data_IF_403163621896
#
_entry.id   IF_403163621896
#
_cell.length_a   1.000
_cell.length_b   1.000
_cell.length_c   1.000
_cell.angle_alpha   90.00
_cell.angle_beta   90.00
_cell.angle_gamma   90.00
#
_symmetry.space_group_name_H-M   'P 1'
#
loop_
_entity.id
_entity.type
_entity.pdbx_description
1 polymer ?
#
# COMPACT_ATOMS: atom_id res chain seq x y z
N UNK A 1 24.27 34.74 -47.63
CA UNK A 1 25.06 34.44 -48.64
C UNK A 1 25.99 33.52 -47.86
N UNK A 2 25.95 31.38 -48.01
CA UNK A 2 26.02 30.65 -48.94
C UNK A 2 25.91 29.56 -49.12
N UNK A 3 25.54 28.82 -49.97
CA UNK A 3 24.57 27.30 -50.22
C UNK A 3 25.80 26.98 -50.86
N UNK A 4 26.19 25.75 -50.06
CA UNK A 4 26.19 23.73 -50.99
C UNK A 4 26.41 22.98 -50.26
N UNK A 5 25.92 22.26 -50.91
CA UNK A 5 25.78 21.16 -51.46
C UNK A 5 26.58 20.30 -51.07
N UNK A 6 26.49 18.29 -51.34
CA UNK A 6 26.01 17.37 -52.26
C UNK A 6 26.59 16.11 -51.93
N UNK A 7 25.36 15.34 -51.32
CA UNK A 7 25.17 14.21 -52.06
C UNK A 7 25.15 12.55 -51.57
N UNK A 8 23.78 12.22 -51.97
CA UNK A 8 23.31 11.09 -53.15
C UNK A 8 24.35 9.90 -52.79
N UNK A 9 24.16 8.43 -52.44
CA UNK A 9 23.14 7.90 -53.43
C UNK A 9 22.12 6.38 -52.34
N UNK A 10 20.80 5.79 -52.60
CA UNK A 10 20.10 5.13 -53.30
C UNK A 10 20.04 3.66 -53.40
N UNK A 11 19.16 2.80 -53.01
CA UNK A 11 19.38 1.25 -53.39
C UNK A 11 17.82 0.90 -53.15
N UNK A 12 17.34 0.00 -53.58
CA UNK A 12 15.47 -0.03 -53.80
C UNK A 12 15.80 -1.43 -53.81
N UNK A 13 14.77 -2.62 -53.44
CA UNK A 13 14.02 -3.84 -53.99
C UNK A 13 13.58 -4.58 -52.66
N UNK A 14 12.51 -4.85 -52.67
CA UNK A 14 11.51 -5.54 -53.62
C UNK A 14 11.29 -7.22 -53.59
N UNK A 15 10.61 -7.95 -53.01
CA UNK A 15 9.85 -9.22 -53.88
C UNK A 15 10.03 -10.44 -53.48
N UNK A 16 8.62 -11.07 -52.14
CA UNK A 16 7.72 -11.61 -52.37
C UNK A 16 7.95 -13.14 -52.54
N UNK A 17 7.55 -14.24 -51.35
CA UNK A 17 6.65 -15.62 -51.91
C UNK A 17 7.57 -17.11 -51.60
N UNK A 18 6.68 -17.46 -50.52
CA UNK A 18 6.16 -19.15 -51.00
C UNK A 18 6.89 -20.05 -50.85
N UNK A 19 6.87 -21.29 -50.06
CA UNK A 19 5.70 -21.94 -49.35
C UNK A 19 6.10 -23.79 -49.27
N UNK A 20 5.82 -24.50 -48.32
CA UNK A 20 6.17 -25.96 -48.62
C UNK A 20 5.79 -26.49 -47.27
N UNK A 21 4.57 -27.44 -47.06
CA UNK A 21 4.16 -28.06 -46.32
C UNK A 21 4.57 -29.38 -46.03
N UNK A 22 4.92 -29.87 -44.65
CA UNK A 22 5.59 -31.29 -44.09
C UNK A 22 4.84 -31.58 -42.98
N UNK A 23 3.63 -32.75 -42.74
CA UNK A 23 3.67 -33.50 -41.48
C UNK A 23 4.43 -34.61 -41.36
N UNK A 24 4.69 -35.35 -40.60
CA UNK A 24 3.96 -35.98 -39.47
C UNK A 24 4.77 -36.15 -37.90
N UNK A 25 5.09 -36.41 -36.91
CA UNK A 25 5.75 -37.02 -35.71
C UNK A 25 5.42 -36.80 -34.65
N UNK A 26 4.53 -37.24 -34.04
CA UNK A 26 4.04 -37.24 -32.33
C UNK A 26 5.26 -37.72 -32.12
N UNK A 27 5.74 -37.08 -30.77
CA UNK A 27 6.72 -37.83 -29.78
C UNK A 27 6.30 -37.37 -28.39
N UNK A 28 4.96 -38.30 -27.53
CA UNK A 28 5.19 -38.04 -26.23
C UNK A 28 6.13 -38.18 -25.42
N UNK A 29 6.59 -37.34 -24.88
CA UNK A 29 7.10 -37.29 -23.34
C UNK A 29 6.56 -36.43 -22.06
N UNK A 30 6.22 -36.99 -21.51
CA UNK A 30 5.38 -37.10 -20.34
C UNK A 30 6.74 -36.62 -19.40
N UNK A 31 6.76 -35.14 -19.22
CA UNK A 31 7.18 -34.89 -17.79
C UNK A 31 5.79 -34.57 -16.72
N UNK A 32 5.61 -35.18 -15.94
CA UNK A 32 4.53 -34.50 -14.80
C UNK A 32 5.29 -33.76 -13.86
N UNK A 33 4.89 -32.37 -14.32
CA UNK A 33 5.62 -31.47 -13.09
C UNK A 33 4.51 -31.57 -12.13
N UNK A 34 4.24 -32.03 -10.97
CA UNK A 34 3.72 -31.98 -9.80
C UNK A 34 2.89 -30.57 -9.96
N UNK A 35 1.98 -29.69 -10.06
CA UNK A 35 1.59 -28.88 -9.73
C UNK A 35 1.21 -28.83 -8.56
N UNK A 36 2.23 -28.93 -7.32
CA UNK A 36 2.12 -28.71 -6.12
C UNK A 36 1.51 -27.30 -5.99
N UNK A 37 0.08 -26.99 -6.10
CA UNK A 37 -0.96 -26.43 -5.86
C UNK A 37 -0.01 -24.77 -4.52
N UNK A 38 0.35 -24.21 -5.32
CA UNK A 38 0.90 -23.04 -4.36
C UNK A 38 -0.59 -22.46 -3.09
N UNK A 39 -0.40 -23.38 -2.05
CA UNK A 39 -1.52 -22.99 -0.99
C UNK A 39 -1.42 -21.69 -0.58
N UNK A 40 -2.44 -20.46 -1.58
CA UNK A 40 -2.11 -19.12 -1.05
C UNK A 40 -3.08 -19.52 -0.03
N UNK A 41 -2.87 -18.67 1.54
CA UNK A 41 -2.76 -18.66 2.32
C UNK A 41 -3.58 -16.87 1.97
N UNK A 42 -5.39 -17.38 2.04
CA UNK A 42 -6.57 -16.14 1.29
C UNK A 42 -7.88 -16.06 0.72
N UNK A 43 -7.91 -17.62 0.66
CA UNK A 43 -9.36 -18.10 -0.30
C UNK A 43 -10.05 -17.44 1.30
N UNK A 44 -10.92 -17.10 1.74
CA UNK A 44 -11.41 -16.88 2.75
C UNK A 44 -12.80 -16.11 2.34
N UNK A 45 -13.57 -17.64 2.21
CA UNK A 45 -15.12 -16.55 1.89
C UNK A 45 -15.57 -15.48 2.40
N UNK A 46 -16.16 -14.68 1.88
CA UNK A 46 -16.67 -13.49 2.62
C UNK A 46 -17.80 -14.35 3.07
N UNK A 47 -18.30 -13.73 4.50
CA UNK A 47 -19.91 -13.93 4.55
C UNK A 47 -20.70 -12.83 3.95
N UNK A 48 -22.01 -13.98 3.46
CA UNK A 48 -22.79 -12.63 2.73
C UNK A 48 -23.03 -11.67 3.47
N UNK A 49 -23.02 -11.32 4.99
CA UNK A 49 -22.93 -10.38 5.69
C UNK A 49 -22.14 -9.44 5.45
N UNK A 50 -20.73 -9.72 5.31
CA UNK A 50 -19.64 -8.65 4.64
C UNK A 50 -19.55 -8.32 3.26
N UNK A 51 -20.59 -9.45 2.33
CA UNK A 51 -21.08 -9.08 0.99
C UNK A 51 -21.98 -7.78 1.18
N UNK A 52 -23.10 -8.00 1.46
CA UNK A 52 -24.14 -7.27 1.69
C UNK A 52 -23.30 -5.74 2.47
N UNK A 53 -22.98 -5.83 3.37
CA UNK A 53 -21.89 -4.88 3.83
C UNK A 53 -21.42 -3.68 3.09
N UNK A 54 -20.33 -4.66 1.85
CA UNK A 54 -19.53 -3.92 1.15
C UNK A 54 -20.52 -3.66 0.25
N UNK A 55 -21.25 -4.31 -0.20
CA UNK A 55 -22.61 -3.42 -1.30
C UNK A 55 -22.98 -2.41 -1.00
N UNK A 56 -23.77 -2.23 0.34
CA UNK A 56 -24.25 -0.93 0.42
C UNK A 56 -23.29 -0.06 0.49
N UNK A 57 -22.18 0.23 1.20
CA UNK A 57 -20.94 0.80 1.23
C UNK A 57 -20.94 1.63 -0.12
N UNK A 58 -20.76 0.49 -1.01
CA UNK A 58 -20.14 0.86 -3.00
C UNK A 58 -21.30 1.62 -3.24
N UNK A 59 -22.79 1.11 -2.97
CA UNK A 59 -23.53 1.78 -4.04
C UNK A 59 -24.03 3.19 -2.67
N UNK A 60 -23.02 3.46 -1.60
CA UNK A 60 -24.05 4.84 -1.29
C UNK A 60 -22.74 5.61 -1.55
N UNK A 61 -21.47 5.37 -1.53
CA UNK A 61 -20.32 6.04 -2.23
C UNK A 61 -20.71 6.52 -3.46
N UNK A 62 -20.83 5.48 -4.46
CA UNK A 62 -21.44 6.08 -5.73
C UNK A 62 -22.33 7.11 -5.52
N UNK A 63 -23.64 7.00 -5.58
CA UNK A 63 -24.82 7.85 -4.88
C UNK A 63 -24.62 9.36 -4.36
N UNK A 64 -23.32 9.41 -3.74
CA UNK A 64 -23.04 10.07 -2.96
C UNK A 64 -22.04 10.99 -4.02
N UNK A 65 -21.14 10.61 -4.77
CA UNK A 65 -20.27 11.40 -5.61
C UNK A 65 -18.98 11.53 -4.90
N UNK A 66 -18.28 12.87 -6.07
CA UNK A 66 -16.98 13.08 -5.41
C UNK A 66 -17.46 14.73 -4.61
N UNK A 67 -18.78 15.18 -4.97
CA UNK A 67 -18.86 16.14 -3.88
C UNK A 67 -19.69 15.97 -2.40
N UNK A 68 -20.38 14.99 -3.03
CA UNK A 68 -20.74 14.21 -1.31
C UNK A 68 -20.02 13.71 -0.41
N UNK A 69 -18.58 13.16 -0.99
CA UNK A 69 -17.78 12.40 -0.54
C UNK A 69 -16.84 13.74 0.04
N UNK A 70 -16.55 15.08 -0.72
CA UNK A 70 -15.86 16.03 -0.38
C UNK A 70 -16.99 16.19 1.16
N UNK A 71 -18.28 16.91 0.76
CA UNK A 71 -18.77 17.53 2.14
C UNK A 71 -19.00 16.97 3.38
N UNK A 72 -19.03 15.05 3.27
CA UNK A 72 -18.77 14.51 4.54
C UNK A 72 -17.30 15.03 5.11
N UNK A 73 -16.00 14.95 4.39
CA UNK A 73 -14.91 15.49 4.75
C UNK A 73 -15.15 16.22 5.52
N UNK A 74 -15.46 17.42 4.89
CA UNK A 74 -15.60 18.79 5.36
C UNK A 74 -16.14 18.74 6.80
N UNK A 75 -17.24 18.32 6.80
CA UNK A 75 -17.84 17.75 8.60
C UNK A 75 -16.96 17.48 9.63
N UNK A 76 -15.50 16.67 9.11
CA UNK A 76 -15.21 15.49 9.98
C UNK A 76 -13.16 16.45 10.12
N UNK A 77 -12.84 17.28 9.15
CA UNK A 77 -12.19 17.66 8.81
C UNK A 77 -11.12 18.54 10.01
N UNK A 78 -11.85 19.40 11.00
CA UNK A 78 -11.45 19.61 11.97
C UNK A 78 -11.45 18.99 13.59
N UNK A 79 -11.93 17.23 13.40
CA UNK A 79 -11.48 16.72 14.67
C UNK A 79 -10.84 16.79 15.64
N UNK A 80 -10.86 17.23 16.62
CA UNK A 80 -10.18 17.31 17.29
C UNK A 80 -10.06 16.24 18.71
N UNK A 81 -9.31 15.46 19.19
CA UNK A 81 -9.92 14.51 20.52
C UNK A 81 -9.89 15.29 21.72
N UNK A 82 -10.69 14.93 22.55
CA UNK A 82 -11.01 15.17 23.60
C UNK A 82 -9.38 15.30 24.92
N UNK A 83 -8.78 14.30 24.80
CA UNK A 83 -7.54 14.50 25.12
C UNK A 83 -6.26 14.28 24.07
N UNK A 84 -5.84 15.38 23.59
CA UNK A 84 -4.55 15.57 22.78
C UNK A 84 -3.40 16.20 22.94
N UNK A 85 -2.87 15.75 24.09
CA UNK A 85 -2.15 15.64 25.08
C UNK A 85 -0.90 15.47 23.87
N UNK A 86 0.50 15.51 23.94
CA UNK A 86 1.56 15.38 22.93
C UNK A 86 2.83 15.40 23.46
N UNK A 87 3.18 15.39 24.95
CA UNK A 87 4.37 15.82 25.70
C UNK A 87 5.66 15.13 25.35
N UNK A 88 5.32 13.76 24.91
CA UNK A 88 6.37 12.71 24.76
C UNK A 88 7.16 13.01 23.33
N UNK A 89 5.73 13.35 22.37
CA UNK A 89 6.30 13.48 20.68
C UNK A 89 7.02 15.25 20.80
N UNK A 90 6.56 16.13 21.91
CA UNK A 90 7.26 17.11 21.52
C UNK A 90 8.79 16.94 22.41
N UNK A 91 8.91 16.05 23.00
CA UNK A 91 10.06 16.15 23.85
C UNK A 91 11.29 14.96 23.05
N UNK A 92 10.45 14.52 21.95
CA UNK A 92 11.60 13.49 20.75
C UNK A 92 11.28 14.03 19.76
N UNK A 93 11.61 15.19 19.07
CA UNK A 93 11.42 15.59 17.18
C UNK A 93 12.12 14.84 16.61
N UNK A 94 13.28 14.04 17.08
CA UNK A 94 14.24 13.43 16.53
C UNK A 94 13.83 11.81 16.00
N UNK A 95 12.48 11.81 16.25
CA UNK A 95 11.79 9.82 16.42
C UNK A 95 11.15 10.35 15.57
N UNK A 96 10.30 11.58 15.63
CA UNK A 96 9.40 12.11 14.37
C UNK A 96 9.41 12.21 12.88
N UNK A 97 9.05 11.67 12.46
CA UNK A 97 9.24 11.61 10.88
C UNK A 97 8.54 12.86 10.17
N UNK A 98 7.73 13.53 11.17
CA UNK A 98 6.54 14.86 10.26
C UNK A 98 6.37 15.71 11.74
N UNK A 99 6.40 16.56 11.93
CA UNK A 99 6.52 17.66 13.00
C UNK A 99 5.13 18.00 12.95
N UNK A 100 4.20 18.32 12.08
CA UNK A 100 2.98 18.38 11.87
C UNK A 100 1.89 17.12 12.05
N UNK A 101 2.30 15.90 12.23
CA UNK A 101 1.64 14.47 12.40
C UNK A 101 1.96 14.15 14.00
N UNK A 102 1.19 14.66 14.99
CA UNK A 102 0.86 14.85 16.11
C UNK A 102 0.95 13.21 16.94
N UNK A 103 1.38 13.21 17.73
CA UNK A 103 1.53 11.30 18.07
C UNK A 103 1.02 11.47 19.74
N UNK A 104 -0.46 11.15 19.55
CA UNK A 104 -1.22 11.53 21.50
C UNK A 104 -1.09 10.70 22.33
N UNK A 105 -0.93 11.77 23.34
CA UNK A 105 0.15 10.97 24.88
C UNK A 105 -0.94 9.34 25.41
N UNK A 106 -2.46 9.91 25.29
CA UNK A 106 -3.21 9.03 25.76
C UNK A 106 -3.22 7.81 25.29
N UNK A 107 -2.71 7.32 24.08
CA UNK A 107 -3.21 5.93 23.03
C UNK A 107 -1.53 6.00 22.42
N UNK A 108 -0.47 6.70 23.53
CA UNK A 108 0.67 6.64 22.49
C UNK A 108 1.35 4.46 22.68
N UNK A 109 1.71 3.69 22.12
CA UNK A 109 2.73 2.68 21.85
C UNK A 109 3.60 3.56 23.14
N UNK A 110 3.54 2.27 23.87
CA UNK A 110 4.86 2.76 25.28
C UNK A 110 5.84 1.40 25.06
N UNK A 111 7.15 1.76 24.43
CA UNK A 111 7.64 1.20 24.13
C UNK A 111 8.65 0.78 26.12
N UNK A 112 8.87 -0.93 26.42
CA UNK A 112 9.61 -1.46 27.70
C UNK A 112 10.99 -2.04 26.81
N UNK A 113 11.97 -1.85 26.57
CA UNK A 113 12.73 -2.70 25.99
C UNK A 113 14.06 -3.25 27.06
N UNK A 114 13.83 -2.95 28.48
CA UNK A 114 14.62 -3.26 29.36
C UNK A 114 15.88 -3.43 28.87
N UNK A 115 16.47 -2.47 27.89
CA UNK A 115 17.95 -2.58 27.81
C UNK A 115 18.18 -0.91 27.59
N UNK A 116 19.31 -0.47 28.58
CA UNK A 116 19.79 0.80 27.87
C UNK A 116 20.16 1.38 26.88
N UNK A 117 19.95 2.81 26.35
CA UNK A 117 19.05 3.71 26.97
C UNK A 117 17.30 3.10 27.30
N UNK A 118 16.98 3.16 28.43
CA UNK A 118 15.48 3.02 27.99
C UNK A 118 14.49 4.07 27.42
N UNK A 119 14.15 3.42 26.27
CA UNK A 119 13.53 4.79 25.26
C UNK A 119 12.22 4.20 25.47
N UNK A 120 11.13 5.03 25.75
CA UNK A 120 9.86 4.81 26.20
C UNK A 120 8.71 5.27 25.09
N UNK A 121 9.25 5.92 23.64
CA UNK A 121 9.14 6.44 22.71
C UNK A 121 9.07 5.67 21.60
N UNK A 122 8.37 5.91 20.58
CA UNK A 122 7.62 5.57 19.59
C UNK A 122 6.80 6.15 18.75
N UNK A 123 6.29 6.80 17.73
CA UNK A 123 5.53 7.57 17.18
C UNK A 123 4.82 6.34 16.99
N UNK A 124 3.61 5.94 17.52
CA UNK A 124 2.34 5.46 17.02
C UNK A 124 1.83 4.98 18.42
N UNK A 125 0.58 5.25 17.88
CA UNK A 125 -0.81 5.18 18.78
C UNK A 125 -1.55 4.06 18.58
N UNK A 126 -2.60 3.19 19.58
CA UNK A 126 -3.72 2.63 19.45
C UNK A 126 -4.66 2.88 18.87
N UNK A 127 -5.36 1.97 18.05
CA UNK A 127 -6.87 2.22 17.36
C UNK A 127 -7.58 1.12 17.41
N UNK A 128 -8.51 1.41 18.13
CA UNK A 128 -9.90 0.60 18.79
C UNK A 128 -11.02 1.52 17.89
N UNK A 129 -11.75 0.36 17.29
CA UNK A 129 -12.84 0.72 16.41
C UNK A 129 -13.88 -0.29 17.49
N UNK A 130 -14.85 0.60 17.65
CA UNK A 130 -16.42 -0.15 18.98
C UNK A 130 -16.77 -1.70 18.24
N UNK A 131 -16.92 -1.30 16.67
CA UNK A 131 -17.12 -2.65 16.00
C UNK A 131 -16.22 -4.00 16.16
N UNK A 132 -15.07 -3.70 16.12
CA UNK A 132 -13.90 -4.66 15.67
C UNK A 132 -13.20 -4.98 17.08
N UNK A 133 -13.15 -6.32 17.72
CA UNK A 133 -12.45 -6.72 18.35
C UNK A 133 -11.31 -6.80 18.54
N UNK A 134 -10.91 -6.18 17.93
CA UNK A 134 -9.20 -6.20 17.98
C UNK A 134 -8.53 -4.43 17.85
N UNK A 135 -6.88 -4.75 18.09
CA UNK A 135 -6.71 -2.97 18.25
C UNK A 135 -5.56 -3.31 17.25
N UNK A 136 -5.48 -1.87 16.91
CA UNK A 136 -4.59 -1.80 15.84
C UNK A 136 -3.66 -0.87 16.40
N UNK A 137 -2.07 -0.92 15.54
CA UNK A 137 -1.13 0.37 15.96
C UNK A 137 -1.32 0.90 14.55
N UNK A 138 -1.11 2.31 14.20
CA UNK A 138 -0.91 2.89 13.70
C UNK A 138 0.13 3.63 14.18
N UNK A 139 1.16 3.61 13.34
CA UNK A 139 2.84 4.32 13.79
C UNK A 139 3.32 4.11 11.95
N UNK A 140 4.49 5.77 11.86
CA UNK A 140 4.72 6.28 10.82
C UNK A 140 5.65 5.22 10.37
N UNK A 141 6.09 5.48 8.81
CA UNK A 141 7.56 4.81 8.42
C UNK A 141 8.30 5.25 8.85
N UNK A 142 9.23 3.51 9.36
CA UNK A 142 10.88 3.95 10.06
C UNK A 142 11.39 4.69 9.42
N UNK A 143 12.20 5.51 10.34
CA UNK A 143 13.21 6.21 10.28
C UNK A 143 14.57 5.23 10.34
N UNK A 144 15.63 5.96 9.92
CA UNK A 144 17.23 5.08 9.84
C UNK A 144 17.30 4.85 11.35
N UNK A 145 17.30 6.07 12.31
CA UNK A 145 17.64 5.69 13.62
C UNK A 145 16.20 5.46 14.65
N UNK A 146 15.09 4.78 13.77
CA UNK A 146 14.11 4.07 14.35
C UNK A 146 13.23 2.86 13.62
N UNK A 147 14.27 2.16 12.60
CA UNK A 147 13.92 1.06 12.62
C UNK A 147 14.06 -0.45 13.19
N UNK A 148 15.07 -0.21 14.44
CA UNK A 148 15.20 -1.58 15.37
C UNK A 148 13.78 -1.06 16.28
N UNK A 149 12.91 -0.28 16.07
CA UNK A 149 11.85 0.06 17.46
C UNK A 149 10.68 -0.17 16.85
N UNK A 150 11.03 -1.05 15.34
CA UNK A 150 9.36 -1.68 14.71
C UNK A 150 9.08 -3.09 14.77
N UNK A 151 10.27 -4.09 15.42
CA UNK A 151 10.33 -5.32 15.70
C UNK A 151 9.80 -5.75 17.15
N UNK A 152 9.67 -4.57 18.07
CA UNK A 152 9.55 -4.80 19.77
C UNK A 152 8.13 -5.53 19.83
#
# INVERSE_FOLDING_TARGET
>A
MDRSKKGHKHGHGHDAAAGGAGSVGNISTTTKRDKKKSKILGKTSVSPEAENAINIFVQSTVAAGVDGIRKQFEEIKNYTPIDSTHEKFSANPERNRYNDIICLDSTRVVLNLNVPPDVDYIHANWIKMDSVDRKFIATQGPLENTIGMLFF
#
